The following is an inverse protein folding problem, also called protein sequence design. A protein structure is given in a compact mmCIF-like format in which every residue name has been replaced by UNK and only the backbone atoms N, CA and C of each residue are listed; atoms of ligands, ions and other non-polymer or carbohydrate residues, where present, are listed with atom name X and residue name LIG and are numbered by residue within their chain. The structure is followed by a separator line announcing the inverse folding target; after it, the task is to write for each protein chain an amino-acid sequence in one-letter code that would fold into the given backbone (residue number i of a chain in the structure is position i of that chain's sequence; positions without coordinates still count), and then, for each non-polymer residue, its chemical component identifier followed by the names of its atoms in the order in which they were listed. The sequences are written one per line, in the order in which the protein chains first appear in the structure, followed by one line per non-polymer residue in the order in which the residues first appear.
data_IF_585095470803
#
_entry.id   IF_585095470803
#
_cell.length_a   1.000
_cell.length_b   1.000
_cell.length_c   1.000
_cell.angle_alpha   90.00
_cell.angle_beta   90.00
_cell.angle_gamma   90.00
#
_symmetry.space_group_name_H-M   'P 1'
#
loop_
_entity.id
_entity.type
_entity.pdbx_description
1 polymer ?
#
# COMPACT_ATOMS: atom_id res chain seq x y z
N UNK A 1 5.68 -3.42 -21.14
CA UNK A 1 5.99 -2.90 -20.11
C UNK A 1 6.37 -3.97 -18.74
N UNK A 2 7.00 -3.94 -18.01
CA UNK A 2 7.68 -4.82 -17.13
C UNK A 2 6.50 -5.16 -16.44
N UNK A 3 6.03 -6.82 -16.39
CA UNK A 3 4.86 -7.11 -15.52
C UNK A 3 5.30 -7.12 -14.24
N UNK A 4 6.52 -6.98 -13.91
CA UNK A 4 6.92 -6.88 -12.21
C UNK A 4 6.23 -6.54 -11.28
N UNK A 5 5.49 -7.10 -10.41
CA UNK A 5 4.96 -6.86 -8.99
C UNK A 5 5.99 -6.10 -8.32
N UNK A 6 7.10 -6.25 -8.03
CA UNK A 6 7.92 -6.14 -7.33
C UNK A 6 8.84 -4.93 -7.73
N UNK A 7 9.29 -3.96 -6.67
CA UNK A 7 9.80 -2.70 -7.11
C UNK A 7 10.97 -2.74 -5.87
N UNK A 8 12.41 -2.70 -5.82
CA UNK A 8 13.50 -2.36 -5.23
C UNK A 8 13.15 -0.60 -4.47
N UNK A 9 13.38 -1.16 -3.81
CA UNK A 9 13.53 0.56 -2.53
C UNK A 9 14.42 1.26 -3.23
N UNK A 10 15.83 0.89 -4.58
CA UNK A 10 16.50 2.43 -4.54
C UNK A 10 15.47 2.28 -5.61
N UNK A 11 14.56 1.79 -6.15
CA UNK A 11 13.84 2.47 -7.38
C UNK A 11 12.68 3.58 -7.00
N UNK A 12 12.35 3.31 -5.83
CA UNK A 12 11.16 4.36 -5.11
C UNK A 12 11.90 5.96 -5.37
N UNK A 13 13.17 6.56 -5.61
CA UNK A 13 13.78 7.39 -5.54
C UNK A 13 13.55 7.54 -7.36
N UNK A 14 13.02 6.92 -8.37
CA UNK A 14 12.89 7.51 -9.59
C UNK A 14 11.56 7.47 -9.70
N UNK A 15 10.41 7.29 -9.11
CA UNK A 15 9.38 7.59 -9.17
C UNK A 15 8.76 8.78 -9.02
N UNK A 16 8.16 9.95 -9.60
CA UNK A 16 7.59 10.95 -9.61
C UNK A 16 7.11 11.28 -8.31
N UNK A 17 6.15 10.16 -8.12
CA UNK A 17 5.14 10.35 -7.03
C UNK A 17 4.66 8.96 -7.21
N UNK A 18 4.34 8.57 -5.74
CA UNK A 18 3.17 6.98 -5.27
C UNK A 18 2.20 7.36 -4.01
N UNK A 19 1.98 6.33 -3.87
CA UNK A 19 0.76 6.54 -2.43
C UNK A 19 1.47 5.10 -2.08
N UNK A 20 2.71 5.11 -0.53
CA UNK A 20 3.15 4.47 0.31
C UNK A 20 2.62 3.68 1.69
N UNK A 21 1.77 2.70 1.17
CA UNK A 21 1.12 1.63 2.04
C UNK A 21 1.93 0.86 3.12
N UNK A 22 1.63 0.53 4.12
CA UNK A 22 2.54 -0.07 5.56
C UNK A 22 1.30 -0.98 5.50
N UNK A 23 1.58 -2.65 6.07
CA UNK A 23 0.53 -3.29 5.87
C UNK A 23 0.71 -4.48 7.22
N UNK A 24 1.90 -3.44 8.19
CA UNK A 24 2.43 -3.81 9.29
C UNK A 24 0.66 -3.61 10.49
N UNK A 25 1.10 -4.34 11.64
CA UNK A 25 0.12 -4.12 12.68
C UNK A 25 0.24 -2.52 12.96
N UNK A 26 -0.77 -2.42 14.46
CA UNK A 26 -1.23 -0.98 14.14
C UNK A 26 0.17 -0.78 15.28
N UNK A 27 0.82 -1.52 16.09
CA UNK A 27 1.69 -1.71 16.99
C UNK A 27 2.89 -1.26 16.47
N UNK A 28 3.21 -2.29 15.39
CA UNK A 28 4.80 -1.88 14.51
C UNK A 28 4.67 -0.34 13.92
N UNK A 29 3.10 0.13 13.07
CA UNK A 29 3.52 1.17 12.42
C UNK A 29 3.26 2.31 13.57
N UNK A 30 2.75 2.60 14.65
CA UNK A 30 3.01 3.62 15.87
C UNK A 30 4.34 3.38 16.15
N UNK A 31 5.04 2.46 16.29
CA UNK A 31 6.70 2.41 16.62
C UNK A 31 7.57 3.39 15.98
N UNK A 32 7.14 3.08 14.58
CA UNK A 32 7.83 3.80 13.57
C UNK A 32 7.48 3.17 12.08
N UNK A 33 7.39 4.71 11.09
CA UNK A 33 7.34 4.41 9.63
C UNK A 33 7.37 4.95 9.30
N UNK A 34 6.92 4.73 7.72
CA UNK A 34 8.04 5.40 6.37
C UNK A 34 7.27 6.91 6.70
N UNK A 35 7.85 7.88 5.94
CA UNK A 35 7.36 9.11 5.73
C UNK A 35 6.22 9.23 5.00
N UNK A 36 4.97 9.22 5.49
CA UNK A 36 3.90 9.65 4.55
C UNK A 36 3.57 8.11 4.36
N UNK A 37 3.46 7.08 4.80
CA UNK A 37 2.91 6.05 4.65
C UNK A 37 1.73 6.07 5.81
N UNK A 38 0.67 5.07 4.80
CA UNK A 38 -0.75 4.94 5.48
C UNK A 38 -1.08 3.56 5.71
N UNK A 39 -0.90 3.23 6.83
CA UNK A 39 -1.79 2.20 7.26
C UNK A 39 -2.61 1.68 6.76
N UNK A 40 -2.71 -0.17 5.95
CA UNK A 40 -3.73 -1.06 5.39
C UNK A 40 -4.27 -1.81 6.72
N UNK A 41 -5.39 -1.98 7.20
CA UNK A 41 -5.91 -2.21 8.26
C UNK A 41 -6.34 -3.57 7.45
N UNK A 42 -5.37 -4.41 7.23
CA UNK A 42 -5.29 -5.59 6.62
C UNK A 42 -6.22 -6.62 7.69
N UNK A 43 -5.84 -6.77 8.84
CA UNK A 43 -6.98 -7.08 9.45
C UNK A 43 -8.83 -7.19 9.08
N UNK A 44 -8.58 -5.65 8.86
CA UNK A 44 -10.68 -5.42 8.53
C UNK A 44 -10.77 -5.71 7.27
N UNK A 45 -9.84 -6.17 6.08
CA UNK A 45 -9.61 -6.15 4.93
C UNK A 45 -10.16 -8.34 4.87
N UNK A 46 -9.37 -8.67 5.53
CA UNK A 46 -9.28 -10.30 6.00
C UNK A 46 -10.40 -10.50 6.38
N UNK A 47 -11.15 -9.51 7.09
CA UNK A 47 -12.56 -10.22 7.52
C UNK A 47 -13.51 -9.60 6.73
N UNK A 48 -13.56 -8.46 5.79
CA UNK A 48 -14.34 -8.03 5.01
C UNK A 48 -14.12 -9.34 3.46
N UNK A 49 -13.47 -9.54 3.39
CA UNK A 49 -13.49 -10.43 1.87
C UNK A 49 -14.01 -12.07 2.25
N UNK A 50 -13.94 -12.41 3.28
CA UNK A 50 -14.73 -13.88 3.96
C UNK A 50 -16.27 -13.50 4.17
N UNK A 51 -16.46 -11.83 4.66
CA UNK A 51 -18.29 -11.99 4.89
C UNK A 51 -18.94 -11.75 3.55
N UNK A 52 -20.07 -12.43 3.71
CA UNK A 52 -21.20 -11.91 2.29
C UNK A 52 -21.43 -10.77 1.36
N UNK A 53 -21.71 -9.88 2.94
CA UNK A 53 -22.20 -8.36 2.85
C UNK A 53 -21.06 -7.61 2.56
N UNK A 54 -19.39 -8.23 2.61
CA UNK A 54 -18.46 -6.96 2.17
C UNK A 54 -17.13 -7.83 1.32
N UNK A 55 -18.05 -9.02 0.52
CA UNK A 55 -17.30 -9.42 0.12
C UNK A 55 -16.55 -9.14 -1.51
N UNK A 56 -16.01 -9.27 -2.12
CA UNK A 56 -15.17 -8.66 -3.56
C UNK A 56 -16.17 -8.32 -4.41
N UNK A 57 -17.31 -9.12 -4.30
CA UNK A 57 -18.46 -8.50 -5.04
C UNK A 57 -19.48 -7.10 -4.36
N UNK A 58 -19.72 -6.59 -3.33
CA UNK A 58 -19.90 -5.39 -2.93
C UNK A 58 -18.74 -4.69 -3.37
N UNK A 59 -18.72 -4.10 -4.56
CA UNK A 59 -17.63 -3.22 -5.05
C UNK A 59 -17.76 -1.46 -4.46
N UNK A 60 -18.49 -1.45 -3.62
CA UNK A 60 -18.62 -0.07 -3.50
C UNK A 60 -18.10 0.17 -1.83
N UNK A 61 -17.78 -1.30 -1.41
CA UNK A 61 -17.05 -1.17 0.33
C UNK A 61 -16.18 -1.19 -0.12
N UNK A 62 -15.38 -1.93 -1.23
CA UNK A 62 -13.92 -1.76 -1.16
C UNK A 62 -13.13 -0.76 -2.20
N UNK A 63 -14.10 0.37 -3.05
CA UNK A 63 -13.74 1.69 -3.74
C UNK A 63 -13.80 2.68 -2.41
N UNK A 64 -14.61 2.48 -1.44
CA UNK A 64 -14.42 3.51 -0.27
C UNK A 64 -13.60 2.81 0.41
N UNK A 65 -12.96 1.74 0.79
CA UNK A 65 -12.11 1.30 1.42
C UNK A 65 -10.52 1.66 1.46
N UNK A 66 -11.01 1.45 -0.28
CA UNK A 66 -9.23 1.76 -1.29
C UNK A 66 -9.16 3.26 -0.94
N UNK A 67 -10.07 3.98 -1.35
CA UNK A 67 -10.07 5.17 -1.38
C UNK A 67 -10.18 5.78 0.20
N UNK A 68 -10.12 5.16 1.34
CA UNK A 68 -9.84 5.94 2.58
C UNK A 68 -8.28 5.58 2.87
N UNK A 69 -7.57 5.32 1.75
CA UNK A 69 -5.89 5.00 1.76
C UNK A 69 -5.53 6.16 1.18
N UNK A 70 -6.27 6.77 0.18
CA UNK A 70 -6.14 8.26 -0.96
C UNK A 70 -5.17 7.46 -1.67
N UNK A 71 -5.43 5.81 -2.45
CA UNK A 71 -5.75 4.98 -3.27
C UNK A 71 -6.66 5.49 -4.30
N UNK A 72 -6.25 6.52 -5.30
CA UNK A 72 -7.38 7.18 -6.70
C UNK A 72 -7.26 6.42 -7.68
N UNK A 73 -6.13 6.07 -8.11
CA UNK A 73 -5.69 5.94 -9.34
C UNK A 73 -4.71 6.54 -10.32
N UNK A 74 -4.39 7.92 -9.61
CA UNK A 74 -4.03 8.76 -10.06
C UNK A 74 -1.96 8.41 -9.79
N UNK A 75 -1.66 7.99 -9.16
CA UNK A 75 -0.27 7.49 -8.50
C UNK A 75 -0.43 6.04 -8.34
N UNK A 76 0.68 5.39 -8.55
CA UNK A 76 0.96 4.05 -8.00
C UNK A 76 0.56 3.60 -6.56
N UNK A 77 0.19 2.57 -6.19
CA UNK A 77 0.60 2.69 -4.76
C UNK A 77 1.61 1.38 -4.65
N UNK A 78 2.64 1.49 -4.00
CA UNK A 78 3.79 0.99 -3.16
C UNK A 78 3.52 0.07 -2.00
N UNK A 79 3.37 -0.91 -1.93
CA UNK A 79 2.90 -1.66 -0.52
C UNK A 79 4.30 -2.61 0.46
N UNK A 80 4.19 -2.03 1.28
CA UNK A 80 4.85 -2.83 2.48
C UNK A 80 4.51 -3.50 3.14
N UNK A 81 5.35 -4.46 4.03
CA UNK A 81 4.88 -5.13 4.96
C UNK A 81 6.39 -5.41 5.54
N UNK A 82 6.42 -6.40 7.15
CA UNK A 82 7.69 -6.37 7.55
C UNK A 82 8.80 -7.49 7.17
N UNK A 83 8.67 -7.48 5.81
CA UNK A 83 9.30 -8.23 5.33
C UNK A 83 9.37 -9.51 4.95
N UNK A 84 8.15 -10.42 5.09
CA UNK A 84 8.00 -11.51 4.87
C UNK A 84 7.09 -11.25 3.29
N UNK A 85 6.87 -10.24 3.08
CA UNK A 85 5.70 -10.19 1.95
C UNK A 85 4.61 -11.05 1.43
N UNK A 86 4.30 -11.33 2.12
CA UNK A 86 3.13 -12.26 2.50
C UNK A 86 1.41 -10.82 2.43
N UNK A 87 1.89 -9.98 3.68
CA UNK A 87 0.67 -9.21 3.69
C UNK A 87 0.84 -8.07 2.57
N UNK A 88 1.69 -7.58 2.45
CA UNK A 88 1.92 -6.94 1.01
C UNK A 88 1.26 -7.37 0.26
N UNK A 89 1.65 -9.10 -0.34
CA UNK A 89 0.85 -9.64 -1.87
C UNK A 89 -0.02 -9.40 -1.83
N UNK A 90 -1.39 -9.72 -0.62
CA UNK A 90 -2.11 -9.46 -0.40
C UNK A 90 -3.15 -8.41 -0.54
N UNK A 91 -2.68 -7.24 -0.12
CA UNK A 91 -3.15 -5.58 -0.09
C UNK A 91 -3.04 -5.77 -1.68
N UNK A 92 -1.69 -5.86 -2.82
CA UNK A 92 -1.01 -5.94 -3.82
C UNK A 92 -2.49 -6.40 -4.68
N UNK A 93 -2.57 -7.76 -4.23
CA UNK A 93 -3.72 -8.28 -5.32
C UNK A 93 -5.55 -7.67 -5.11
N UNK A 94 -5.53 -7.29 -3.90
CA UNK A 94 -6.77 -6.61 -3.57
C UNK A 94 -6.76 -5.54 -4.35
N UNK A 95 -5.86 -4.51 -4.27
CA UNK A 95 -5.73 -3.14 -5.17
C UNK A 95 -5.45 -3.44 -6.41
N UNK A 96 -5.17 -4.52 -7.60
CA UNK A 96 -5.36 -4.87 -8.63
C UNK A 96 -6.31 -5.36 -8.88
N UNK A 97 -6.95 -6.28 -8.13
CA UNK A 97 -8.40 -6.50 -8.53
C UNK A 97 -9.54 -5.88 -8.60
N UNK A 98 -8.90 -4.75 -7.86
CA UNK A 98 -10.62 -3.17 -8.16
C UNK A 98 -9.24 -2.48 -9.31
N UNK A 99 -8.31 -2.41 -9.79
CA UNK A 99 -8.35 -2.39 -10.70
C UNK A 99 -7.01 -0.64 -10.19
N UNK A 100 -7.08 -0.87 -9.39
CA UNK A 100 -5.64 0.24 -8.59
C UNK A 100 -4.17 -0.12 -8.97
N UNK A 101 -3.98 0.75 -9.33
CA UNK A 101 -2.36 0.27 -10.76
C UNK A 101 -1.16 0.20 -8.70
N UNK A 102 -0.61 -0.70 -8.58
CA UNK A 102 0.47 -1.26 -7.20
C UNK A 102 1.24 -2.48 -7.57
N UNK A 103 2.29 -1.99 -6.59
CA UNK A 103 3.20 -2.43 -6.40
C UNK A 103 3.84 -3.00 -4.93
N UNK A 104 4.27 -4.23 -4.82
CA UNK A 104 4.77 -4.84 -3.69
C UNK A 104 6.53 -3.98 -3.53
N UNK A 105 6.58 -3.54 -2.37
CA UNK A 105 8.42 -3.16 -1.95
C UNK A 105 9.24 -4.17 -1.78
N UNK A 106 10.28 -4.76 -1.82
CA UNK A 106 10.68 -5.84 -2.13
C UNK A 106 11.57 -5.40 -0.72
N UNK A 107 11.83 -6.37 0.32
CA UNK A 107 12.52 -6.51 1.74
C UNK A 107 11.79 -5.46 2.38
N UNK A 108 10.21 -5.01 2.30
CA UNK A 108 9.78 -4.43 3.95
C UNK A 108 10.15 -3.60 4.19
N UNK A 109 9.85 -3.09 5.56
CA UNK A 109 9.78 -2.51 6.50
C UNK A 109 11.51 -2.16 6.48
N UNK A 110 12.08 -3.77 6.96
CA UNK A 110 13.73 -2.91 6.67
C UNK A 110 14.09 -2.53 5.84
N UNK A 111 13.94 -2.93 4.93
CA UNK A 111 14.11 -1.91 3.74
C UNK A 111 14.42 -0.03 3.47
N UNK A 112 13.15 -0.20 4.03
CA UNK A 112 12.53 0.87 4.33
C UNK A 112 13.29 1.86 5.38
N UNK A 113 13.78 1.29 6.35
CA UNK A 113 14.35 1.97 7.57
C UNK A 113 15.62 1.70 7.55
N UNK A 114 16.05 1.30 6.30
CA UNK A 114 17.48 1.34 6.31
C UNK A 114 18.03 2.67 5.48
N UNK A 115 16.88 3.36 4.69
CA UNK A 115 17.02 4.40 3.72
C UNK A 115 15.84 5.36 4.33
N UNK A 116 16.46 5.99 4.96
CA UNK A 116 15.45 7.81 4.99
C UNK A 116 15.36 8.38 4.30
N UNK A 117 15.50 8.50 3.16
CA UNK A 117 15.48 9.34 1.68
C UNK A 117 14.23 9.32 0.88
N UNK A 118 13.16 8.33 1.45
CA UNK A 118 11.74 8.53 0.88
C UNK A 118 11.40 9.43 0.56
N UNK A 119 11.28 10.02 -0.53
CA UNK A 119 10.80 11.54 -0.83
C UNK A 119 9.88 11.76 -0.31
N UNK A 120 8.57 12.38 0.41
CA UNK A 120 7.54 12.55 1.01
C UNK A 120 6.92 13.08 -0.38
N UNK A 121 5.44 12.61 -0.94
CA UNK A 121 5.05 12.59 -1.48
C UNK A 121 4.19 14.28 -1.56
N UNK A 122 4.39 15.18 -2.60
CA UNK A 122 3.68 16.39 -2.65
C UNK A 122 2.67 16.68 -1.66
N UNK A 123 2.83 17.84 -1.17
CA UNK A 123 2.11 18.48 -0.64
C UNK A 123 0.40 18.82 -1.16
N UNK A 124 -0.30 18.12 -1.31
CA UNK A 124 -1.63 18.57 -1.40
C UNK A 124 -1.82 19.61 -1.92
N UNK A 125 -1.65 20.81 -2.97
CA UNK A 125 -1.71 21.81 -3.29
C UNK A 125 -2.90 22.34 -3.13
N UNK A 126 -2.98 23.41 -1.50
CA UNK A 126 -4.39 23.64 -1.11
C UNK A 126 -4.84 23.84 -2.59
N UNK A 127 -6.15 23.88 -2.69
CA UNK A 127 -7.41 25.12 -2.79
C UNK A 127 -8.79 25.12 -2.32
#
# INVERSE_FOLDING_TARGET
MSHDPVVEQSALSTLPAFRLLDVRDQAAFSLGNAPNAVRVPIEVWEAAAKAGETSFENVAYWERAIGELGVDGEVPAIVYDDGRMTEAARVWFILQYFGAKAFILNGGWPAVERHDDLPGAAQAAGA
#
